data_IF_816954787870
#
_entry.id   IF_816954787870
#
_cell.length_a   1.000
_cell.length_b   1.000
_cell.length_c   1.000
_cell.angle_alpha   90.00
_cell.angle_beta   90.00
_cell.angle_gamma   90.00
#
_symmetry.space_group_name_H-M   'P 1'
#
loop_
_entity.id
_entity.type
_entity.pdbx_description
1 polymer ?
#
# COMPACT_ATOMS: atom_id res chain seq x y z
N UNK A 1 -58.10 9.30 20.46
CA UNK A 1 -57.49 9.27 21.64
C UNK A 1 -56.38 8.10 21.60
N UNK A 2 -55.06 8.15 21.65
CA UNK A 2 -54.08 7.93 20.73
C UNK A 2 -53.34 6.56 21.28
N UNK A 3 -52.31 6.51 20.65
CA UNK A 3 -50.89 6.42 20.64
C UNK A 3 -50.43 5.79 19.27
N UNK A 4 -49.29 6.26 18.14
CA UNK A 4 -48.49 7.16 18.73
C UNK A 4 -47.37 6.33 18.78
N UNK A 5 -46.51 5.69 17.33
CA UNK A 5 -45.34 5.63 17.19
C UNK A 5 -44.40 5.99 17.47
N UNK A 6 -43.61 6.16 18.75
CA UNK A 6 -42.18 7.13 18.61
C UNK A 6 -41.46 6.18 17.95
N UNK A 7 -40.68 7.37 17.64
CA UNK A 7 -39.16 6.70 17.01
C UNK A 7 -38.31 7.06 17.99
N UNK A 8 -37.36 5.67 17.79
CA UNK A 8 -36.66 5.30 18.78
C UNK A 8 -35.22 5.85 18.05
N UNK A 9 -34.92 7.16 18.78
CA UNK A 9 -33.13 7.83 19.06
C UNK A 9 -32.77 6.70 19.65
N UNK A 10 -31.80 6.04 19.03
CA UNK A 10 -30.36 5.54 19.42
C UNK A 10 -29.08 6.67 19.49
N UNK A 11 -29.34 7.67 20.38
CA UNK A 11 -28.06 8.08 20.72
C UNK A 11 -26.92 7.58 21.60
N UNK A 12 -26.13 7.13 21.16
CA UNK A 12 -24.60 7.04 21.47
C UNK A 12 -24.45 6.41 23.40
N UNK A 13 -24.13 5.39 23.03
CA UNK A 13 -23.34 5.05 24.21
C UNK A 13 -21.93 3.89 23.48
N UNK A 14 -20.70 5.20 23.81
CA UNK A 14 -19.40 4.69 23.49
C UNK A 14 -19.30 3.86 24.74
N UNK A 15 -19.03 2.49 24.74
CA UNK A 15 -18.75 1.19 25.75
C UNK A 15 -17.01 1.61 26.09
N UNK A 16 -16.89 2.39 26.94
CA UNK A 16 -15.27 2.76 27.35
C UNK A 16 -15.24 1.12 28.59
N UNK A 17 -15.53 0.12 27.84
CA UNK A 17 -15.19 -1.08 28.47
C UNK A 17 -14.65 -1.89 27.35
N UNK A 18 -13.14 -1.97 27.90
CA UNK A 18 -11.90 -2.67 27.39
C UNK A 18 -10.61 -2.06 27.46
N UNK A 19 -10.11 -1.19 28.29
CA UNK A 19 -9.56 -0.67 28.50
C UNK A 19 -8.27 -2.28 28.84
N UNK A 20 -7.94 -3.10 27.77
CA UNK A 20 -6.88 -4.29 27.62
C UNK A 20 -5.63 -3.54 27.62
N UNK A 21 -4.73 -4.47 28.70
CA UNK A 21 -3.30 -4.07 28.95
C UNK A 21 -2.42 -3.82 28.48
N UNK A 22 -1.28 -3.07 28.35
CA UNK A 22 -0.73 -3.03 26.93
C UNK A 22 -0.19 -3.98 26.99
N UNK A 23 -0.44 -5.42 25.77
CA UNK A 23 0.23 -6.01 25.23
C UNK A 23 1.26 -6.00 25.09
N UNK A 24 2.59 -6.56 25.87
CA UNK A 24 3.77 -6.49 24.51
C UNK A 24 3.63 -5.96 22.88
N UNK A 25 3.64 -4.44 23.16
CA UNK A 25 3.36 -4.46 21.91
C UNK A 25 4.68 -4.75 21.40
N UNK A 26 4.90 -5.73 19.77
CA UNK A 26 6.20 -6.27 19.43
C UNK A 26 6.28 -4.94 18.63
N UNK A 27 7.16 -4.28 18.83
CA UNK A 27 8.20 -3.18 18.33
C UNK A 27 8.53 -3.57 17.31
N UNK A 28 8.11 -3.22 15.85
CA UNK A 28 8.99 -4.03 14.29
C UNK A 28 9.97 -2.75 13.96
N UNK A 29 11.01 -2.97 13.60
CA UNK A 29 12.31 -2.28 12.57
C UNK A 29 11.48 -0.90 12.23
N UNK A 30 12.28 0.47 12.64
CA UNK A 30 11.94 1.46 12.31
C UNK A 30 13.33 2.17 11.57
N UNK A 31 13.22 3.05 10.98
CA UNK A 31 14.38 4.21 10.40
C UNK A 31 14.38 5.49 11.76
N UNK A 32 15.89 5.82 12.14
CA UNK A 32 16.09 7.01 12.31
C UNK A 32 15.18 8.34 12.07
N UNK A 33 14.96 8.45 10.81
CA UNK A 33 14.54 9.57 10.43
C UNK A 33 12.75 9.57 10.69
N UNK A 34 12.17 8.24 10.78
CA UNK A 34 10.47 8.09 11.68
C UNK A 34 11.08 8.28 12.99
N UNK A 35 11.83 8.25 13.65
CA UNK A 35 11.38 7.96 15.23
C UNK A 35 11.04 9.69 16.17
N UNK A 36 11.28 10.74 15.51
CA UNK A 36 10.99 12.13 15.82
C UNK A 36 9.51 12.34 15.36
N UNK A 37 8.57 11.58 15.48
CA UNK A 37 7.30 11.95 15.14
C UNK A 37 7.14 10.93 13.82
N UNK A 38 6.47 9.29 14.60
CA UNK A 38 6.70 8.50 13.36
C UNK A 38 5.23 8.20 13.39
N UNK A 39 4.49 7.94 12.26
CA UNK A 39 3.48 7.56 11.89
C UNK A 39 2.52 6.62 12.75
N UNK A 40 1.51 6.85 13.26
CA UNK A 40 0.39 6.60 13.77
C UNK A 40 0.03 5.75 13.10
N UNK A 41 -0.93 5.82 12.25
CA UNK A 41 -1.59 5.02 11.28
C UNK A 41 -0.82 3.72 11.10
N UNK A 42 1.08 3.93 10.86
CA UNK A 42 1.32 2.86 10.12
C UNK A 42 1.73 1.97 12.09
N UNK A 43 2.06 2.42 12.63
CA UNK A 43 2.08 2.01 14.37
C UNK A 43 0.99 0.95 14.32
N UNK A 44 -0.67 1.95 14.17
CA UNK A 44 -1.55 0.56 14.53
C UNK A 44 -1.83 -0.32 13.79
N UNK A 45 -1.00 0.18 12.18
CA UNK A 45 -1.51 -0.78 11.47
C UNK A 45 -0.24 -2.71 11.50
N UNK A 46 0.73 -2.06 11.62
CA UNK A 46 1.77 -2.73 12.83
C UNK A 46 1.14 -3.80 13.83
N UNK A 47 0.55 -3.52 14.46
CA UNK A 47 -0.51 -3.71 15.35
C UNK A 47 -1.34 -5.38 15.01
N UNK A 48 -2.11 -5.25 13.75
CA UNK A 48 -2.11 -5.92 12.62
C UNK A 48 -1.74 -6.92 11.97
N UNK A 49 -0.84 -6.51 11.21
CA UNK A 49 0.02 -6.96 10.22
C UNK A 49 1.51 -7.35 11.33
N UNK A 50 1.29 -8.71 11.90
CA UNK A 50 2.20 -9.34 12.94
C UNK A 50 3.14 -10.22 12.32
N UNK A 51 2.47 -11.09 11.54
CA UNK A 51 3.55 -12.20 10.69
C UNK A 51 4.30 -12.03 10.11
N UNK A 52 5.75 -11.80 10.43
CA UNK A 52 7.02 -11.56 9.24
C UNK A 52 7.65 -13.20 8.38
N UNK A 53 6.97 -14.04 8.57
CA UNK A 53 7.29 -15.35 8.11
C UNK A 53 7.43 -15.30 6.48
N UNK A 54 8.17 -15.83 6.08
CA UNK A 54 7.90 -15.97 4.46
C UNK A 54 7.52 -17.62 4.39
N UNK A 55 6.32 -17.34 4.17
CA UNK A 55 5.29 -18.66 4.33
C UNK A 55 4.72 -18.61 2.79
N UNK A 56 4.19 -17.24 1.93
CA UNK A 56 4.03 -17.03 0.64
C UNK A 56 5.23 -17.28 -0.41
N UNK A 57 4.88 -18.14 -1.53
CA UNK A 57 5.71 -18.48 -2.37
C UNK A 57 6.34 -17.14 -2.95
N UNK A 58 7.52 -16.19 -3.25
CA UNK A 58 7.78 -15.33 -3.39
C UNK A 58 7.32 -15.44 -5.25
N UNK A 59 7.78 -16.10 -5.78
CA UNK A 59 7.24 -16.31 -7.45
C UNK A 59 5.92 -16.11 -7.80
N UNK A 60 5.09 -16.53 -7.12
CA UNK A 60 3.34 -16.28 -7.37
C UNK A 60 2.94 -15.12 -6.32
N UNK A 61 3.95 -13.95 -6.50
CA UNK A 61 2.33 -12.87 -5.53
C UNK A 61 2.36 -12.09 -6.01
N UNK A 62 3.21 -12.30 -7.58
CA UNK A 62 2.31 -11.15 -8.46
C UNK A 62 0.88 -11.54 -8.76
N UNK A 63 0.74 -13.33 -9.36
CA UNK A 63 -0.88 -13.71 -9.34
C UNK A 63 -1.46 -13.98 -8.29
N UNK A 64 -1.15 -13.72 -6.80
CA UNK A 64 -2.12 -13.15 -5.76
C UNK A 64 -2.48 -11.75 -5.76
N UNK A 65 -1.42 -10.94 -6.04
CA UNK A 65 -2.30 -9.72 -6.07
C UNK A 65 -2.77 -9.21 -6.91
N UNK A 66 -2.33 -9.57 -8.54
CA UNK A 66 -3.26 -9.24 -9.94
C UNK A 66 -4.46 -10.39 -10.30
N UNK A 67 -5.09 -10.05 -10.95
CA UNK A 67 -6.23 -11.02 -11.86
C UNK A 67 -6.25 -10.77 -12.72
N UNK A 68 -5.57 -9.16 -13.08
CA UNK A 68 -5.67 -9.25 -14.88
C UNK A 68 -5.04 -7.68 -15.78
N UNK A 69 -5.52 -7.66 -16.82
CA UNK A 69 -5.15 -6.11 -17.26
C UNK A 69 -6.43 -5.61 -16.63
N UNK A 70 -6.82 -3.86 -16.20
CA UNK A 70 -7.21 -3.06 -16.32
C UNK A 70 -7.05 -1.59 -15.66
N UNK A 71 -7.72 -0.95 -16.70
CA UNK A 71 -6.92 0.74 -15.99
C UNK A 71 -7.74 1.52 -14.85
N UNK A 72 -7.64 2.80 -14.68
CA UNK A 72 -8.59 3.37 -13.84
C UNK A 72 -10.05 3.56 -14.53
N UNK A 73 -9.80 4.19 -15.85
CA UNK A 73 -10.89 4.33 -16.63
C UNK A 73 -11.63 2.62 -16.99
N UNK A 74 -12.89 2.37 -17.13
CA UNK A 74 -13.48 1.20 -17.34
C UNK A 74 -13.33 0.72 -18.86
N UNK A 75 -13.83 1.97 -19.58
CA UNK A 75 -14.15 2.15 -20.81
C UNK A 75 -12.31 2.04 -22.00
N UNK A 76 -11.73 2.31 -21.04
CA UNK A 76 -9.53 2.08 -21.54
C UNK A 76 -9.32 0.83 -21.50
N UNK A 77 -9.08 -0.06 -22.50
CA UNK A 77 -8.54 -1.01 -22.61
C UNK A 77 -6.63 -1.06 -22.44
N UNK A 78 -6.24 -1.58 -21.85
CA UNK A 78 -4.78 -1.69 -21.12
C UNK A 78 -4.53 -2.40 -22.46
N UNK A 79 -3.06 -1.87 -22.99
CA UNK A 79 -1.96 -2.91 -23.92
C UNK A 79 -1.74 -3.98 -23.70
N UNK A 80 -1.64 -5.13 -23.91
CA UNK A 80 -0.95 -6.33 -23.33
C UNK A 80 0.17 -6.49 -23.38
N UNK A 81 1.03 -5.96 -24.49
CA UNK A 81 2.74 -5.84 -24.40
C UNK A 81 3.10 -4.91 -23.15
N UNK A 82 2.75 -4.08 -22.67
CA UNK A 82 2.56 -3.02 -22.24
C UNK A 82 2.07 -3.80 -20.29
N UNK A 83 1.16 -4.62 -20.34
CA UNK A 83 0.91 -5.00 -19.13
C UNK A 83 2.05 -6.18 -18.59
N UNK A 84 2.30 -7.04 -19.96
CA UNK A 84 3.19 -7.95 -20.03
C UNK A 84 4.66 -7.74 -19.04
N UNK A 85 5.30 -6.36 -19.93
CA UNK A 85 6.14 -5.80 -19.26
C UNK A 85 6.15 -4.84 -18.01
N UNK A 86 5.12 -4.31 -17.40
CA UNK A 86 4.94 -4.05 -16.01
C UNK A 86 4.93 -4.86 -15.07
N UNK A 87 3.51 -6.28 -15.24
CA UNK A 87 3.74 -7.41 -14.31
C UNK A 87 5.01 -8.24 -14.33
N UNK A 88 6.16 -8.50 -15.21
CA UNK A 88 7.36 -8.94 -14.90
C UNK A 88 7.99 -8.27 -14.17
N UNK A 89 8.26 -6.78 -14.48
CA UNK A 89 8.67 -6.27 -13.45
C UNK A 89 8.35 -6.43 -11.77
N UNK A 90 6.88 -5.68 -11.64
CA UNK A 90 5.94 -6.18 -10.03
C UNK A 90 6.62 -7.43 -9.98
N UNK A 91 6.51 -8.55 -10.52
CA UNK A 91 7.02 -9.72 -10.36
C UNK A 91 8.23 -9.64 -9.05
N UNK A 92 9.28 -9.04 -10.14
CA UNK A 92 10.55 -9.46 -9.74
C UNK A 92 11.03 -8.21 -8.76
N UNK A 93 10.48 -7.34 -8.16
CA UNK A 93 9.91 -6.15 -7.21
C UNK A 93 9.88 -7.07 -5.91
N UNK A 94 8.46 -7.78 -6.36
CA UNK A 94 7.91 -8.69 -5.22
C UNK A 94 8.42 -9.76 -4.70
N UNK A 95 8.99 -10.25 -5.62
CA UNK A 95 9.74 -11.64 -5.34
C UNK A 95 10.82 -10.84 -4.20
N UNK A 96 11.56 -9.80 -4.55
CA UNK A 96 12.99 -9.47 -4.08
C UNK A 96 12.71 -8.54 -2.36
N UNK A 97 11.54 -7.74 -2.77
CA UNK A 97 10.50 -7.42 -1.04
C UNK A 97 10.22 -8.80 -0.51
N UNK A 98 9.61 -9.41 -1.02
CA UNK A 98 9.16 -10.52 0.07
C UNK A 98 10.46 -11.30 0.62
N UNK A 99 11.25 -12.03 -0.18
CA UNK A 99 12.70 -12.85 0.19
C UNK A 99 13.66 -11.86 1.65
N UNK A 100 13.68 -10.13 1.11
CA UNK A 100 14.36 -9.73 2.04
C UNK A 100 14.16 -8.62 3.11
N UNK A 101 12.88 -8.49 2.62
CA UNK A 101 11.93 -7.40 3.68
C UNK A 101 11.10 -8.16 4.40
N UNK A 102 11.42 -8.52 6.13
CA UNK A 102 10.35 -8.61 6.87
C UNK A 102 8.96 -7.48 7.34
N UNK A 103 9.16 -6.29 7.17
CA UNK A 103 7.84 -5.67 7.10
C UNK A 103 7.26 -6.09 5.70
N UNK A 104 7.76 -5.76 4.34
CA UNK A 104 7.03 -5.80 3.57
C UNK A 104 6.48 -7.22 3.36
N UNK A 105 6.75 -8.45 4.07
CA UNK A 105 6.36 -10.04 4.41
C UNK A 105 5.42 -9.50 5.37
N UNK A 106 5.15 -8.78 6.37
CA UNK A 106 3.91 -8.65 7.20
C UNK A 106 2.34 -8.48 7.01
N UNK A 107 2.70 -6.85 5.79
CA UNK A 107 1.80 -6.26 4.61
C UNK A 107 1.16 -7.78 3.70
N UNK A 108 1.63 -8.28 3.13
CA UNK A 108 1.97 -9.10 2.14
C UNK A 108 0.89 -10.54 3.00
N UNK A 109 1.59 -10.85 3.59
CA UNK A 109 0.78 -11.61 4.39
C UNK A 109 -0.48 -11.63 4.87
N UNK A 110 -0.79 -10.34 5.62
CA UNK A 110 -1.96 -10.30 6.54
C UNK A 110 -2.69 -9.82 4.90
N UNK A 111 -2.84 -8.83 4.13
CA UNK A 111 -3.44 -8.67 2.94
C UNK A 111 -3.88 -9.52 2.06
N UNK A 112 -2.95 -11.30 2.47
CA UNK A 112 -3.08 -12.55 1.37
C UNK A 112 -4.55 -12.88 2.42
N UNK A 113 -4.24 -13.02 3.91
CA UNK A 113 -4.76 -13.67 4.59
C UNK A 113 -6.69 -12.77 4.60
N UNK A 114 -6.41 -11.50 4.43
CA UNK A 114 -8.04 -10.83 4.34
C UNK A 114 -8.81 -11.10 3.19
N UNK A 115 -7.73 -10.58 1.83
CA UNK A 115 -8.23 -10.44 0.63
C UNK A 115 -7.63 -11.30 -0.62
N UNK A 116 -6.57 -11.04 -0.29
CA UNK A 116 -5.57 -11.73 -1.68
C UNK A 116 -5.74 -12.78 -2.26
N UNK A 117 -6.50 -14.13 -1.00
CA UNK A 117 -6.10 -15.57 -1.28
C UNK A 117 -7.89 -15.96 -2.00
N UNK A 118 -8.44 -15.00 -2.03
CA UNK A 118 -9.36 -15.09 -2.78
C UNK A 118 -9.52 -13.92 -4.66
N UNK A 119 -10.14 -14.95 -5.31
CA UNK A 119 -9.30 -14.70 -6.99
C UNK A 119 -10.15 -13.14 -7.10
N UNK A 120 -11.31 -13.14 -6.79
CA UNK A 120 -12.56 -11.76 -6.91
C UNK A 120 -11.89 -10.45 -6.28
N UNK A 121 -11.17 -10.31 -5.04
CA UNK A 121 -10.34 -9.33 -4.40
C UNK A 121 -9.49 -9.10 -4.58
N UNK A 122 -8.65 -9.61 -5.60
CA UNK A 122 -7.57 -9.16 -6.46
C UNK A 122 -7.46 -8.02 -7.24
N UNK A 123 -6.06 -7.48 -7.68
CA UNK A 123 -6.09 -5.84 -8.13
C UNK A 123 -6.19 -5.76 -9.88
N UNK A 124 -6.79 -5.03 -10.38
CA UNK A 124 -6.32 -5.15 -11.88
C UNK A 124 -5.27 -3.90 -12.04
N UNK A 125 -4.39 -4.73 -12.69
CA UNK A 125 -3.09 -3.63 -13.71
C UNK A 125 -3.37 -2.77 -14.08
N UNK A 126 -3.59 -1.22 -14.18
CA UNK A 126 -3.48 -0.27 -14.87
C UNK A 126 -2.00 -0.44 -15.77
N UNK A 127 -1.48 -0.88 -16.26
CA UNK A 127 -0.27 -0.91 -16.92
C UNK A 127 0.25 0.05 -17.97
N UNK A 128 0.66 0.93 -17.44
CA UNK A 128 1.23 2.29 -18.84
C UNK A 128 0.44 3.77 -18.15
N UNK A 129 -0.69 3.20 -17.27
CA UNK A 129 -1.13 4.39 -16.68
C UNK A 129 -0.20 5.37 -15.35
N UNK A 130 -0.32 6.78 -14.77
CA UNK A 130 0.31 7.35 -14.02
C UNK A 130 -0.33 6.71 -12.71
N UNK A 131 1.34 6.71 -11.92
CA UNK A 131 0.69 6.06 -10.75
C UNK A 131 -0.21 6.42 -9.92
N UNK A 132 -0.77 5.23 -9.13
CA UNK A 132 -2.37 5.42 -8.03
C UNK A 132 -2.48 4.05 -8.37
N UNK A 133 -3.50 4.16 -7.28
CA UNK A 133 -4.27 2.80 -6.53
C UNK A 133 -5.68 3.63 -5.96
N UNK A 134 -6.22 2.64 -6.11
CA UNK A 134 -7.64 2.81 -5.72
C UNK A 134 -7.97 2.41 -4.13
N UNK A 135 -7.31 3.43 -3.40
CA UNK A 135 -8.10 3.35 -1.94
C UNK A 135 -8.62 3.69 -1.14
N UNK A 136 -9.67 4.88 -1.51
CA UNK A 136 -10.69 5.83 -1.00
C UNK A 136 -12.02 5.79 -1.96
N UNK A 137 -12.87 5.58 -1.26
CA UNK A 137 -14.72 5.54 -1.91
C UNK A 137 -14.53 6.47 -2.92
N UNK A 138 -14.20 8.06 -2.98
CA UNK A 138 -13.79 8.35 -4.00
C UNK A 138 -13.04 7.87 -5.65
N UNK A 139 -12.00 7.36 -5.25
CA UNK A 139 -11.49 6.94 -6.22
C UNK A 139 -11.86 5.48 -7.03
N UNK A 140 -12.87 4.76 -6.10
CA UNK A 140 -13.57 3.99 -5.98
C UNK A 140 -14.70 4.32 -6.76
N UNK A 141 -15.20 5.05 -6.54
CA UNK A 141 -16.97 5.76 -7.68
C UNK A 141 -16.08 5.93 -8.86
N UNK A 142 -14.53 7.11 -8.61
CA UNK A 142 -13.90 7.31 -10.49
C UNK A 142 -13.58 5.68 -11.19
N UNK A 143 -13.75 5.03 -10.30
CA UNK A 143 -13.18 3.60 -11.25
C UNK A 143 -14.07 2.52 -11.15
N UNK A 144 -15.57 2.85 -10.92
CA UNK A 144 -16.77 1.95 -11.13
C UNK A 144 -16.86 1.03 -10.02
N UNK A 145 -16.16 1.75 -8.92
CA UNK A 145 -15.94 0.38 -7.37
C UNK A 145 -14.39 -1.05 -7.86
N UNK A 146 -13.94 -0.35 -8.88
CA UNK A 146 -13.14 -1.45 -9.12
C UNK A 146 -11.30 -1.25 -8.54
N UNK A 147 -10.89 -2.06 -8.17
CA UNK A 147 -10.03 -1.85 -7.49
C UNK A 147 -8.40 -2.25 -7.97
N UNK A 148 -7.63 -1.14 -8.65
CA UNK A 148 -6.73 -0.88 -9.71
C UNK A 148 -5.64 -0.52 -9.25
N UNK A 149 -4.41 -1.15 -9.88
CA UNK A 149 -2.83 -0.48 -9.11
C UNK A 149 -2.64 -0.14 -10.81
N UNK A 150 -2.20 1.30 -11.01
CA UNK A 150 -1.94 1.63 -12.09
C UNK A 150 -0.51 1.89 -11.48
N UNK A 151 0.57 1.29 -12.76
CA UNK A 151 1.80 1.35 -12.75
C UNK A 151 2.45 1.79 -14.11
N UNK A 152 3.59 2.09 -14.35
CA UNK A 152 4.38 2.58 -15.49
C UNK A 152 5.84 2.32 -15.08
N UNK A 153 6.38 2.20 -16.53
CA UNK A 153 7.93 2.07 -16.53
C UNK A 153 8.85 3.57 -17.09
N UNK A 154 7.89 4.86 -17.14
CA UNK A 154 8.43 5.82 -17.69
C UNK A 154 9.65 6.17 -16.60
N UNK A 155 9.55 6.12 -15.42
CA UNK A 155 10.90 6.44 -15.44
C UNK A 155 12.66 6.03 -15.53
N UNK A 156 12.33 5.33 -16.36
CA UNK A 156 13.22 4.54 -17.00
C UNK A 156 12.99 5.76 -18.35
N UNK A 157 12.71 6.20 -18.95
CA UNK A 157 12.17 6.92 -20.25
C UNK A 157 13.09 8.51 -19.90
N UNK A 158 14.23 8.55 -20.85
CA UNK A 158 14.76 9.26 -21.08
C UNK A 158 13.95 10.88 -21.88
N UNK A 159 12.77 10.83 -22.22
CA UNK A 159 11.82 11.80 -22.73
C UNK A 159 10.96 12.22 -21.42
N UNK A 160 10.82 11.77 -20.18
CA UNK A 160 9.87 11.77 -19.38
C UNK A 160 10.25 12.93 -18.14
N UNK A 161 9.63 13.83 -18.00
CA UNK A 161 10.24 14.70 -16.82
C UNK A 161 10.27 14.02 -15.33
N UNK A 162 11.45 13.64 -14.54
CA UNK A 162 11.62 13.11 -13.68
C UNK A 162 10.91 13.48 -12.53
N UNK A 163 10.07 12.39 -12.08
CA UNK A 163 9.43 13.18 -10.81
C UNK A 163 10.62 13.38 -9.04
N UNK A 164 10.56 14.16 -8.07
CA UNK A 164 11.39 14.25 -7.31
C UNK A 164 10.60 13.75 -5.62
N UNK A 165 11.54 13.48 -4.95
CA UNK A 165 10.90 13.58 -3.93
C UNK A 165 11.96 14.07 -2.54
N UNK A 166 11.75 14.22 -1.54
CA UNK A 166 12.18 15.61 -0.44
C UNK A 166 13.14 14.36 0.74
N UNK A 167 14.61 14.66 0.54
CA UNK A 167 15.71 14.13 1.53
C UNK A 167 16.46 14.69 2.06
N UNK A 168 16.77 14.08 3.13
CA UNK A 168 18.26 14.91 3.85
C UNK A 168 19.25 15.11 2.91
N UNK A 169 19.61 14.35 1.94
CA UNK A 169 20.58 14.76 0.67
C UNK A 169 20.36 15.13 -0.41
N UNK A 170 19.09 16.22 -0.27
CA UNK A 170 18.09 16.87 -1.33
C UNK A 170 17.40 16.25 -2.02
N UNK A 171 16.79 16.82 -3.21
CA UNK A 171 15.75 16.13 -3.63
C UNK A 171 16.52 15.09 -4.79
N UNK A 172 15.68 13.70 -5.10
CA UNK A 172 16.46 12.81 -5.35
C UNK A 172 14.94 12.36 -6.58
N UNK A 173 15.63 11.71 -7.29
CA UNK A 173 14.44 10.93 -8.42
C UNK A 173 13.89 9.92 -7.95
N UNK A 174 12.66 9.84 -8.15
CA UNK A 174 12.29 8.22 -7.91
C UNK A 174 12.54 7.19 -8.86
N UNK A 175 12.54 6.30 -8.43
CA UNK A 175 12.96 5.19 -9.64
C UNK A 175 11.46 3.72 -9.02
N UNK A 176 11.69 2.91 -10.15
CA UNK A 176 10.65 2.21 -10.55
C UNK A 176 10.65 1.36 -8.79
N UNK A 177 11.37 1.06 -8.14
CA UNK A 177 11.64 0.22 -7.12
C UNK A 177 10.53 0.93 -6.02
N UNK A 178 11.02 2.44 -5.92
CA UNK A 178 10.00 2.77 -4.91
C UNK A 178 8.61 3.42 -5.11
N UNK A 179 8.57 3.53 -6.43
CA UNK A 179 7.26 3.75 -7.36
C UNK A 179 6.43 2.39 -7.44
N UNK A 180 7.27 1.61 -7.79
CA UNK A 180 5.99 0.15 -6.85
C UNK A 180 5.93 -0.16 -5.61
N UNK A 181 7.02 -0.28 -5.26
CA UNK A 181 6.75 -0.59 -3.51
C UNK A 181 5.67 0.48 -2.77
N UNK A 182 5.16 2.02 -3.29
CA UNK A 182 4.76 2.44 -2.50
C UNK A 182 3.22 2.57 -3.12
N UNK A 183 2.70 2.03 -4.12
CA UNK A 183 1.14 2.24 -4.68
C UNK A 183 1.31 0.18 -4.67
N UNK A 184 2.23 0.02 -4.35
CA UNK A 184 1.77 -1.66 -3.67
C UNK A 184 1.30 -1.65 -2.16
N UNK A 185 1.97 -0.52 -1.43
CA UNK A 185 1.81 -0.56 0.26
C UNK A 185 0.58 -0.34 -0.02
N UNK A 186 -0.09 0.82 -0.62
CA UNK A 186 -1.04 1.05 -0.76
C UNK A 186 -2.26 0.11 -0.92
N UNK A 187 -2.41 -0.81 -1.82
CA UNK A 187 -3.29 -1.95 -2.16
C UNK A 187 -2.95 -2.70 -0.78
N UNK A 188 -1.68 -3.47 -0.20
CA UNK A 188 -1.78 -3.71 0.39
C UNK A 188 -1.98 -3.49 2.30
N UNK A 189 -2.62 -1.99 2.08
CA UNK A 189 -3.09 -1.63 3.42
C UNK A 189 -4.39 -1.01 3.79
N UNK A 190 -4.98 -0.44 2.52
CA UNK A 190 -5.68 0.66 1.95
C UNK A 190 -5.74 1.38 2.83
N UNK A 191 -4.18 2.48 3.16
CA UNK A 191 -3.80 3.34 3.87
C UNK A 191 -3.64 4.45 2.87
N UNK A 192 -3.83 5.93 3.27
CA UNK A 192 -3.66 7.05 2.17
C UNK A 192 -2.26 7.55 2.58
N UNK A 193 -1.53 8.49 1.66
CA UNK A 193 -0.39 9.36 2.60
C UNK A 193 -0.98 10.07 3.60
N UNK A 194 -1.91 10.74 3.38
CA UNK A 194 -2.47 11.88 4.46
C UNK A 194 -2.19 11.28 5.57
N UNK A 195 -1.94 11.92 6.67
CA UNK A 195 -2.07 11.81 7.51
C UNK A 195 -1.72 13.45 8.90
N UNK A 196 -2.72 14.15 9.31
CA UNK A 196 -2.86 15.15 9.88
C UNK A 196 -1.74 15.37 10.75
N UNK A 197 -0.86 14.98 11.21
CA UNK A 197 0.16 15.42 12.52
C UNK A 197 1.21 14.43 11.46
N UNK A 198 1.53 14.14 10.62
CA UNK A 198 2.91 13.50 10.15
C UNK A 198 3.09 14.40 8.78
N UNK A 199 4.52 14.15 8.66
CA UNK A 199 4.44 14.88 7.37
C UNK A 199 4.38 14.11 6.22
N UNK A 200 5.02 12.69 6.57
CA UNK A 200 5.18 11.79 5.81
C UNK A 200 4.25 10.64 5.18
N UNK A 201 3.19 10.64 6.19
CA UNK A 201 2.14 9.49 6.10
C UNK A 201 2.26 7.82 6.50
N UNK A 202 1.60 7.10 6.60
CA UNK A 202 1.84 5.51 6.99
C UNK A 202 2.20 4.90 5.58
N UNK A 203 2.57 5.00 4.27
CA UNK A 203 2.50 4.63 3.34
C UNK A 203 4.37 4.73 2.91
N UNK A 204 4.58 6.08 2.91
CA UNK A 204 5.74 6.66 2.74
C UNK A 204 6.75 5.97 3.99
N UNK A 205 6.46 5.82 5.25
CA UNK A 205 7.69 5.08 6.13
C UNK A 205 7.38 3.79 5.78
N UNK A 206 6.52 3.13 5.47
CA UNK A 206 6.56 1.95 5.48
C UNK A 206 7.37 1.31 3.84
N UNK A 207 7.00 2.11 2.98
CA UNK A 207 7.91 2.75 1.13
C UNK A 207 9.73 2.55 2.17
N UNK A 208 9.62 3.23 2.66
CA UNK A 208 11.19 3.65 3.43
C UNK A 208 11.63 2.58 4.17
N UNK A 209 10.91 1.87 5.37
CA UNK A 209 11.79 0.41 5.93
C UNK A 209 11.82 0.10 4.96
N UNK A 210 10.62 -0.77 3.91
CA UNK A 210 10.57 -1.70 2.78
C UNK A 210 12.30 -2.17 2.16
N UNK A 211 12.04 -0.53 1.77
CA UNK A 211 13.56 -0.27 0.73
C UNK A 211 14.80 -0.53 1.19
N UNK A 212 15.14 0.12 2.86
CA UNK A 212 15.97 -0.03 3.54
C UNK A 212 16.75 -1.33 3.95
N UNK A 213 15.54 -2.30 3.78
CA UNK A 213 15.61 -4.06 4.24
C UNK A 213 15.82 -4.51 3.42
N UNK A 214 15.92 -4.14 1.50
CA UNK A 214 15.95 -4.67 0.64
C UNK A 214 17.02 -4.48 0.19
N UNK A 215 18.00 -3.45 1.21
CA UNK A 215 19.36 -2.56 0.66
C UNK A 215 19.30 -1.83 -0.17
N UNK A 216 18.10 -1.16 -0.73
CA UNK A 216 17.95 0.16 -1.90
C UNK A 216 19.27 1.43 -1.03
N UNK A 217 19.88 1.65 -2.06
CA UNK A 217 20.70 2.83 -1.57
C UNK A 217 20.25 4.19 -1.34
N UNK A 218 18.68 4.65 -2.09
CA UNK A 218 18.50 5.85 -2.01
C UNK A 218 18.21 6.28 -0.75
N UNK A 219 18.19 7.35 -0.49
CA UNK A 219 17.86 7.93 1.03
C UNK A 219 16.63 7.65 1.24
N UNK A 220 16.12 8.07 2.24
CA UNK A 220 14.60 7.85 3.11
C UNK A 220 13.86 9.20 2.13
N UNK A 221 12.58 8.92 1.97
CA UNK A 221 11.74 10.03 2.06
C UNK A 221 11.66 10.99 3.07
N UNK A 222 11.74 12.14 3.89
CA UNK A 222 11.73 12.47 4.89
C UNK A 222 10.02 13.45 5.32
#
# INVERSE_FOLDING_TARGET
>A
MPTGIKPIFINNMMSTYGLSHPHDSKVFPDLPEHQDNPSQLRLQHDGLATDDKARLEPMCLAEYLISGPGGMDPDIEIDDDTYDECRKVLSRILEDAYTQSGTFRRLMNYAYDQELHDVEQRWLLGAGENFGTTVTDEDLESSEGRKVIALNLDDTDDDSIPEYYESNDGPQQFDTTRSFIHEVVHALTHLQDKEDSNPRGPVVEYTNIILKEMGHAAPPRI
#
